data_IF_145821005013
#
_entry.id   IF_145821005013
#
_cell.length_a   1.000
_cell.length_b   1.000
_cell.length_c   1.000
_cell.angle_alpha   90.00
_cell.angle_beta   90.00
_cell.angle_gamma   90.00
#
_symmetry.space_group_name_H-M   'P 1'
#
loop_
_entity.id
_entity.type
_entity.pdbx_description
1 polymer ?
#
# COMPACT_ATOMS: atom_id res chain seq x y z
N UNK A 1 1.77 5.54 8.07
CA UNK A 1 3.11 6.02 7.35
C UNK A 1 4.23 5.95 8.22
N UNK A 2 5.01 5.73 8.28
CA UNK A 2 6.39 6.14 8.95
C UNK A 2 7.20 7.73 8.61
N UNK A 3 7.19 8.58 9.59
CA UNK A 3 7.98 9.65 9.35
C UNK A 3 9.08 9.59 8.39
N UNK A 4 10.06 9.15 8.15
CA UNK A 4 10.97 8.88 7.35
C UNK A 4 10.52 8.70 5.70
N UNK A 5 9.80 7.83 5.58
CA UNK A 5 9.04 7.16 4.69
C UNK A 5 8.51 8.52 3.83
N UNK A 6 7.57 9.24 4.91
CA UNK A 6 6.58 10.32 4.15
C UNK A 6 6.15 11.17 5.33
N UNK A 7 6.38 12.06 5.84
CA UNK A 7 6.42 13.02 7.34
C UNK A 7 4.89 13.85 6.19
N UNK A 8 4.68 14.33 5.56
CA UNK A 8 3.61 14.47 5.01
C UNK A 8 2.55 13.92 5.61
N UNK A 9 1.93 12.29 4.87
CA UNK A 9 1.22 11.60 5.28
C UNK A 9 1.08 10.81 7.41
N UNK A 10 2.38 11.16 8.13
CA UNK A 10 2.92 10.51 8.75
C UNK A 10 2.14 11.71 9.79
N UNK A 11 2.14 13.14 9.52
CA UNK A 11 1.45 13.98 9.64
C UNK A 11 -0.10 13.88 9.89
N UNK A 12 -0.36 13.66 8.37
CA UNK A 12 -2.19 13.49 8.16
C UNK A 12 -2.37 12.48 9.29
N UNK A 13 -1.91 11.65 10.08
CA UNK A 13 -2.00 10.62 10.85
C UNK A 13 -2.85 11.10 12.32
N UNK A 14 -2.16 12.65 12.56
CA UNK A 14 -3.04 13.30 13.56
C UNK A 14 -3.80 14.08 13.22
N UNK A 15 -3.99 14.73 11.77
CA UNK A 15 -5.30 15.56 11.45
C UNK A 15 -6.62 14.35 10.99
N UNK A 16 -6.48 13.23 10.42
CA UNK A 16 -7.49 12.68 10.18
C UNK A 16 -6.96 11.11 10.40
N UNK A 17 -6.65 10.83 11.85
CA UNK A 17 -6.35 9.44 12.58
C UNK A 17 -7.08 8.34 11.60
N UNK A 18 -8.79 8.46 11.60
CA UNK A 18 -9.14 7.04 10.86
C UNK A 18 -8.10 6.88 9.26
N UNK A 19 -7.90 7.56 8.92
CA UNK A 19 -8.09 6.99 7.65
C UNK A 19 -5.91 6.93 7.22
N UNK A 20 -5.52 7.90 8.47
CA UNK A 20 -3.79 7.52 8.03
C UNK A 20 -3.26 6.86 8.84
N UNK A 21 -4.18 6.44 9.65
CA UNK A 21 -3.49 5.31 10.56
C UNK A 21 -3.55 4.12 10.16
N UNK A 22 -4.60 3.72 9.32
CA UNK A 22 -4.63 2.82 8.71
C UNK A 22 -4.05 2.63 7.37
N UNK A 23 -3.54 3.59 6.84
CA UNK A 23 -3.17 4.01 5.31
C UNK A 23 -2.51 2.56 4.74
N UNK A 24 -3.42 2.10 3.73
CA UNK A 24 -3.02 1.13 2.51
C UNK A 24 -2.53 1.52 1.45
N UNK A 25 -1.77 1.06 0.67
CA UNK A 25 -1.30 1.56 -0.47
C UNK A 25 -1.69 1.15 -1.60
N UNK A 26 -2.11 1.49 -2.70
CA UNK A 26 -3.12 1.17 -3.88
C UNK A 26 -1.72 0.39 -4.91
N UNK A 27 -0.53 0.39 -4.11
CA UNK A 27 0.15 -0.33 -5.28
C UNK A 27 1.11 -1.11 -4.51
N UNK A 28 1.45 -2.15 -5.27
CA UNK A 28 2.07 -3.61 -4.50
C UNK A 28 3.72 -3.26 -3.88
N UNK A 29 4.32 -2.25 -4.94
CA UNK A 29 5.52 -2.39 -5.16
C UNK A 29 5.46 -1.51 -3.28
N UNK A 30 4.85 -0.39 -2.91
CA UNK A 30 4.91 0.17 -1.86
C UNK A 30 4.41 -0.86 -0.55
N UNK A 31 3.53 -1.42 -0.74
CA UNK A 31 2.95 -2.19 0.31
C UNK A 31 4.09 -3.08 0.33
N UNK A 32 4.71 -4.24 -0.34
CA UNK A 32 5.70 -4.73 0.07
C UNK A 32 7.16 -4.37 0.64
N UNK A 33 7.65 -2.88 0.15
CA UNK A 33 8.59 -2.52 0.52
C UNK A 33 8.21 -1.98 2.33
N UNK A 34 7.05 -1.67 2.43
CA UNK A 34 6.95 -1.44 3.81
C UNK A 34 6.86 -2.85 4.83
N UNK A 35 6.59 -4.04 4.05
CA UNK A 35 6.46 -5.24 4.50
C UNK A 35 5.54 -5.57 5.90
N UNK A 36 4.89 -4.54 5.91
CA UNK A 36 3.72 -4.74 6.73
C UNK A 36 2.16 -4.15 6.34
N UNK A 37 0.80 -4.93 6.89
CA UNK A 37 -0.34 -4.72 6.20
C UNK A 37 -1.98 -5.72 7.18
N UNK A 38 -2.94 -5.00 6.22
CA UNK A 38 -4.16 -5.92 6.95
C UNK A 38 -4.20 -6.86 5.79
N UNK A 39 -4.92 -7.92 5.99
CA UNK A 39 -5.88 -8.56 4.76
C UNK A 39 -5.62 -7.92 3.80
N UNK A 40 -6.39 -6.49 3.79
CA UNK A 40 -6.88 -5.95 2.34
C UNK A 40 -5.97 -5.55 2.12
N UNK A 41 -4.24 -5.33 2.68
CA UNK A 41 -3.17 -4.47 1.69
C UNK A 41 -2.49 -6.12 0.79
N UNK A 42 -2.53 -7.35 1.57
CA UNK A 42 -1.73 -8.12 1.21
C UNK A 42 -3.13 -8.30 -0.50
N UNK A 43 -4.60 -8.38 -0.11
CA UNK A 43 -5.20 -8.59 -1.48
C UNK A 43 -5.15 -7.64 -2.33
N UNK A 44 -4.73 -6.32 -1.98
CA UNK A 44 -4.50 -5.09 -2.74
C UNK A 44 -3.45 -5.63 -3.70
N UNK A 45 -2.32 -6.04 -2.93
CA UNK A 45 -0.76 -6.02 -3.57
C UNK A 45 -1.31 -7.25 -4.33
N UNK A 46 -1.40 -7.97 -3.77
CA UNK A 46 -1.58 -9.83 -5.13
C UNK A 46 -2.58 -9.10 -6.63
N UNK A 47 -3.66 -8.35 -6.06
CA UNK A 47 -4.41 -8.17 -7.24
C UNK A 47 -3.68 -6.73 -8.21
N UNK A 48 -2.91 -6.17 -7.81
CA UNK A 48 -2.30 -5.25 -8.53
C UNK A 48 -0.76 -5.58 -9.13
N UNK A 49 -0.59 -6.86 -8.66
CA UNK A 49 0.34 -7.91 -9.07
C UNK A 49 -0.13 -8.69 -10.51
N UNK A 50 -1.10 -8.96 -10.16
CA UNK A 50 -2.15 -10.10 -10.89
C UNK A 50 -2.37 -9.13 -12.36
N UNK A 51 -3.07 -7.53 -12.39
CA UNK A 51 -3.31 -6.90 -12.94
C UNK A 51 -2.12 -6.23 -14.25
N UNK A 52 -1.04 -6.65 -13.48
CA UNK A 52 0.25 -5.76 -14.36
C UNK A 52 1.06 -7.20 -15.38
N UNK A 53 0.51 -8.44 -14.90
CA UNK A 53 0.60 -9.65 -15.25
C UNK A 53 -0.27 -9.86 -16.61
N UNK A 54 -1.74 -9.24 -16.53
CA UNK A 54 -2.75 -9.58 -17.50
C UNK A 54 -3.58 -10.96 -16.97
N UNK A 55 -3.53 -10.81 -16.20
CA UNK A 55 -4.32 -12.25 -14.98
C UNK A 55 -5.20 -11.10 -14.59
N UNK A 56 -6.16 -11.78 -14.71
CA UNK A 56 -7.94 -11.22 -14.19
C UNK A 56 -7.94 -11.56 -12.86
N UNK A 57 -8.00 -11.06 -12.01
CA UNK A 57 -8.48 -10.63 -10.66
C UNK A 57 -9.33 -9.74 -9.57
N UNK A 58 -9.81 -10.20 -9.10
CA UNK A 58 -10.91 -9.59 -8.13
C UNK A 58 -10.52 -9.54 -6.61
N UNK A 59 -11.46 -8.53 -6.26
CA UNK A 59 -10.85 -8.65 -4.36
C UNK A 59 -12.41 -8.82 -4.08
N UNK A 60 -12.19 -10.27 -2.55
CA UNK A 60 -13.60 -10.13 -2.42
C UNK A 60 -13.66 -9.75 -1.09
N UNK A 61 -14.40 -9.04 -0.68
CA UNK A 61 -14.34 -8.08 0.47
C UNK A 61 -15.85 -8.76 1.35
N UNK A 62 -15.45 -9.41 2.50
CA UNK A 62 -16.12 -10.39 3.52
C UNK A 62 -16.34 -9.17 4.89
N UNK A 63 -16.77 -8.92 5.40
CA UNK A 63 -16.56 -8.07 7.08
C UNK A 63 -16.26 -8.45 8.04
N UNK A 64 -14.68 -8.31 7.95
CA UNK A 64 -13.71 -9.45 8.86
C UNK A 64 -12.46 -9.88 8.41
N UNK A 65 -12.77 -10.20 6.38
CA UNK A 65 -11.95 -11.25 5.76
C UNK A 65 -12.16 -10.53 4.42
N UNK A 66 -10.26 -10.11 3.91
CA UNK A 66 -10.65 -9.87 2.56
C UNK A 66 -9.29 -10.72 1.41
N UNK A 67 -9.68 -11.89 0.56
CA UNK A 67 -8.99 -12.54 -0.23
C UNK A 67 -8.94 -11.90 -1.58
N UNK A 68 -8.55 -12.76 -2.71
CA UNK A 68 -8.63 -12.61 -3.85
C UNK A 68 -9.11 -13.86 -4.77
N UNK A 69 -9.55 -13.69 -5.77
CA UNK A 69 -9.86 -14.89 -6.95
C UNK A 69 -9.31 -13.96 -7.68
N UNK A 70 -8.27 -15.44 -8.22
CA UNK A 70 -7.97 -15.07 -9.91
C UNK A 70 -8.20 -16.23 -10.99
N UNK A 71 -8.53 -15.13 -11.66
CA UNK A 71 -8.68 -16.68 -12.94
C UNK A 71 -7.48 -17.48 -13.98
N UNK A 72 -7.48 -18.55 -13.94
CA UNK A 72 -6.47 -19.43 -14.05
C UNK A 72 -6.74 -19.73 -16.21
N UNK A 73 -5.59 -19.80 -16.32
CA UNK A 73 -5.75 -20.04 -17.63
C UNK A 73 -5.82 -21.40 -18.25
N UNK A 74 -6.80 -21.85 -19.24
CA UNK A 74 -7.17 -23.14 -19.90
C UNK A 74 -7.11 -24.48 -18.89
N UNK A 75 -7.82 -24.86 -17.93
CA UNK A 75 -8.13 -25.47 -17.06
C UNK A 75 -9.51 -25.31 -16.12
N UNK A 76 -9.82 -26.57 -15.45
CA UNK A 76 -10.85 -26.03 -14.25
C UNK A 76 -9.92 -26.54 -13.01
N UNK A 77 -9.97 -25.72 -12.21
CA UNK A 77 -10.76 -24.29 -11.72
C UNK A 77 -10.71 -23.55 -13.02
N UNK A 78 -11.40 -22.70 -13.26
CA UNK A 78 -11.24 -21.24 -14.58
C UNK A 78 -11.12 -19.74 -13.14
N UNK A 79 -11.59 -20.37 -11.61
CA UNK A 79 -10.99 -19.34 -10.64
C UNK A 79 -10.14 -19.97 -9.60
N UNK A 80 -9.00 -19.00 -8.90
CA UNK A 80 -8.58 -19.80 -7.98
C UNK A 80 -9.65 -18.47 -6.98
N UNK A 81 -9.17 -19.24 -5.28
CA UNK A 81 -9.06 -18.82 -4.33
C UNK A 81 -7.98 -18.37 -3.63
N UNK A 82 -7.78 -17.31 -3.35
CA UNK A 82 -6.28 -16.76 -3.12
C UNK A 82 -6.16 -15.94 -1.57
N UNK A 83 -5.88 -16.55 -0.53
CA UNK A 83 -5.57 -15.81 0.37
C UNK A 83 -4.01 -15.21 0.93
N UNK A 84 -3.46 -14.37 0.21
CA UNK A 84 -2.33 -13.96 0.42
C UNK A 84 -1.80 -13.48 1.47
N UNK A 85 -3.21 -13.30 2.87
CA UNK A 85 -2.72 -12.77 3.67
C UNK A 85 -1.99 -14.23 5.01
N UNK A 86 -2.72 -14.88 4.52
CA UNK A 86 -2.44 -16.43 5.38
C UNK A 86 -1.74 -17.45 4.36
N UNK A 87 -1.20 -16.76 2.98
CA UNK A 87 -0.71 -17.32 1.84
C UNK A 87 -1.31 -19.00 1.46
N UNK A 88 -2.94 -18.66 1.39
CA UNK A 88 -3.77 -20.31 0.94
C UNK A 88 -4.45 -20.07 -0.17
N UNK A 89 -3.51 -21.54 -1.18
CA UNK A 89 -4.30 -20.99 -2.31
C UNK A 89 -5.37 -22.48 -2.40
N UNK A 90 -6.28 -22.18 -3.23
CA UNK A 90 -7.61 -23.41 -3.19
C UNK A 90 -8.03 -23.24 -4.95
N UNK A 91 -7.94 -24.24 -5.08
CA UNK A 91 -8.44 -24.84 -6.65
C UNK A 91 -10.02 -24.94 -6.75
N UNK A 92 -10.50 -23.84 -6.01
CA UNK A 92 -12.21 -23.97 -6.48
C UNK A 92 -12.29 -22.65 -6.57
N UNK A 93 -13.64 -22.67 -7.03
CA UNK A 93 -14.46 -21.25 -7.16
C UNK A 93 -14.79 -20.48 -5.94
N UNK A 94 -15.01 -19.54 -5.81
CA UNK A 94 -15.30 -18.65 -4.78
C UNK A 94 -16.97 -18.86 -4.60
N UNK A 95 -17.53 -19.41 -5.09
CA UNK A 95 -18.88 -19.75 -5.11
C UNK A 95 -19.57 -21.00 -4.65
N UNK A 96 -18.22 -21.96 -4.68
CA UNK A 96 -18.33 -23.49 -4.16
C UNK A 96 -17.85 -23.37 -2.86
N UNK A 97 -17.10 -22.26 -2.69
CA UNK A 97 -16.47 -21.99 -1.25
C UNK A 97 -17.63 -21.22 0.13
N UNK A 98 -18.40 -20.55 -1.17
CA UNK A 98 -19.46 -19.47 -0.57
C UNK A 98 -20.57 -20.85 0.10
N UNK A 99 -20.86 -21.74 -0.76
CA UNK A 99 -21.83 -22.77 -0.90
C UNK A 99 -21.17 -23.69 0.53
N UNK A 100 -19.89 -24.04 0.66
CA UNK A 100 -19.22 -24.77 1.87
C UNK A 100 -18.55 -24.34 2.42
N UNK A 101 -18.39 -23.32 2.86
CA UNK A 101 -17.53 -22.45 3.51
C UNK A 101 -16.29 -23.90 4.41
N UNK A 102 -16.66 -24.84 4.85
CA UNK A 102 -15.91 -25.63 5.76
C UNK A 102 -14.88 -26.33 4.53
N UNK A 103 -15.08 -26.12 3.44
CA UNK A 103 -13.89 -26.19 2.35
C UNK A 103 -12.42 -25.71 2.63
N UNK A 104 -12.38 -24.89 3.70
CA UNK A 104 -11.21 -23.97 3.58
C UNK A 104 -10.29 -25.12 4.87
N UNK A 105 -11.02 -25.26 5.60
CA UNK A 105 -10.64 -25.69 6.50
C UNK A 105 -9.22 -26.50 6.32
N UNK A 106 -8.99 -27.83 5.85
CA UNK A 106 -7.88 -27.78 5.49
C UNK A 106 -6.40 -27.12 4.79
N UNK A 107 -7.40 -26.21 4.04
CA UNK A 107 -5.77 -25.70 3.42
C UNK A 107 -5.49 -24.49 4.67
N UNK A 108 -6.73 -24.06 5.67
CA UNK A 108 -5.75 -23.38 6.47
C UNK A 108 -5.18 -24.17 7.86
N UNK A 109 -5.20 -25.20 7.93
CA UNK A 109 -5.01 -26.23 8.96
C UNK A 109 -3.55 -26.35 8.51
N UNK A 110 -3.09 -26.47 7.44
CA UNK A 110 -1.86 -26.81 6.82
C UNK A 110 -1.08 -25.43 6.57
N UNK A 111 -1.59 -24.29 7.02
CA UNK A 111 -0.51 -23.29 7.48
C UNK A 111 0.21 -22.97 9.16
N UNK A 112 -1.14 -23.57 9.88
CA UNK A 112 -0.67 -23.94 11.03
C UNK A 112 -1.92 -23.02 12.12
N UNK A 113 -3.30 -22.60 11.39
CA UNK A 113 -3.83 -22.11 12.08
C UNK A 113 -4.44 -22.86 12.99
N UNK A 114 -4.89 -22.05 14.16
CA UNK A 114 -5.83 -23.32 15.54
C UNK A 114 -7.07 -23.21 14.73
N UNK A 115 -7.91 -24.39 15.12
CA UNK A 115 -9.12 -24.23 15.52
C UNK A 115 -9.81 -23.02 15.21
N UNK A 116 -9.60 -22.07 16.40
CA UNK A 116 -10.52 -21.28 16.95
C UNK A 116 -10.67 -19.90 15.69
N UNK A 117 -9.28 -19.87 14.71
CA UNK A 117 -9.16 -19.07 13.78
C UNK A 117 -9.36 -19.36 12.63
N UNK A 118 -9.65 -21.25 12.41
CA UNK A 118 -10.47 -21.39 10.87
C UNK A 118 -11.45 -21.37 11.60
N UNK A 119 -12.26 -21.81 12.52
CA UNK A 119 -13.65 -21.57 12.66
C UNK A 119 -14.18 -20.15 12.59
N UNK A 120 -13.54 -19.08 12.97
CA UNK A 120 -13.44 -17.54 12.68
C UNK A 120 -13.90 -17.18 11.12
N UNK A 121 -12.76 -18.08 9.94
CA UNK A 121 -12.81 -17.57 9.25
C UNK A 121 -14.24 -18.31 8.27
N UNK A 122 -14.21 -19.12 8.92
CA UNK A 122 -15.49 -20.52 8.06
C UNK A 122 -16.63 -19.30 8.88
N UNK A 123 -16.61 -19.12 9.99
CA UNK A 123 -18.18 -18.04 10.02
C UNK A 123 -18.15 -17.11 9.05
N UNK A 124 -16.89 -16.01 9.12
CA UNK A 124 -17.38 -14.99 8.28
C UNK A 124 -17.28 -15.27 6.82
N UNK A 125 -17.18 -16.37 6.05
CA UNK A 125 -17.42 -16.73 4.83
C UNK A 125 -18.72 -16.78 5.12
N UNK A 126 -19.17 -17.75 5.91
CA UNK A 126 -20.59 -18.27 5.82
C UNK A 126 -22.00 -17.17 6.29
N UNK A 127 -21.22 -16.05 7.12
CA UNK A 127 -22.50 -15.47 7.71
C UNK A 127 -22.40 -13.94 7.44
N UNK A 128 -21.13 -13.42 6.74
CA UNK A 128 -21.31 -11.92 5.96
C UNK A 128 -21.14 -11.56 4.99
N UNK A 129 -22.25 -10.77 4.31
CA UNK A 129 -22.20 -10.42 3.09
C UNK A 129 -20.58 -10.00 2.02
N UNK A 130 -20.43 -10.91 1.12
CA UNK A 130 -19.35 -10.52 0.38
C UNK A 130 -19.69 -9.31 -0.69
N UNK A 131 -18.41 -8.96 -0.95
CA UNK A 131 -18.72 -7.80 -2.07
C UNK A 131 -17.60 -8.15 -3.22
N UNK A 132 -17.85 -8.60 -4.27
CA UNK A 132 -16.75 -8.42 -4.93
C UNK A 132 -16.07 -7.13 -6.24
N UNK A 133 -15.01 -6.90 -6.01
CA UNK A 133 -14.44 -5.63 -6.69
C UNK A 133 -14.05 -6.77 -8.02
N UNK A 134 -14.57 -6.40 -8.94
CA UNK A 134 -14.22 -6.68 -10.44
C UNK A 134 -13.31 -6.38 -10.86
N UNK A 135 -12.94 -4.36 -10.91
CA UNK A 135 -12.50 -3.78 -11.68
C UNK A 135 -11.40 -3.73 -10.90
N UNK A 136 -10.49 -4.63 -10.63
CA UNK A 136 -8.67 -4.04 -10.02
C UNK A 136 -8.66 -3.48 -8.96
N UNK A 137 -7.80 -3.00 -8.57
CA UNK A 137 -7.28 -1.80 -6.90
C UNK A 137 -7.91 -0.63 -7.25
N UNK A 138 -8.26 -0.43 -8.28
CA UNK A 138 -8.95 1.37 -8.42
C UNK A 138 -10.18 1.28 -8.26
N UNK A 139 -10.60 0.56 -7.75
CA UNK A 139 -12.56 0.47 -7.51
C UNK A 139 -12.65 -0.07 -5.99
N UNK A 140 -11.24 -0.84 -5.39
CA UNK A 140 -11.51 -0.88 -3.64
C UNK A 140 -11.57 0.15 -2.85
N UNK A 141 -12.72 0.15 -1.90
CA UNK A 141 -12.90 1.03 -0.70
C UNK A 141 -12.16 2.03 -0.52
N UNK A 142 -10.83 2.30 -0.56
CA UNK A 142 -9.57 3.31 0.07
C UNK A 142 -8.90 3.36 -1.10
N UNK A 143 -8.53 2.81 -2.23
CA UNK A 143 -8.10 2.79 -3.69
C UNK A 143 -8.96 3.59 -4.29
N UNK A 144 -8.65 4.67 -4.17
CA UNK A 144 -8.99 5.49 -5.60
C UNK A 144 -8.19 6.69 -6.80
N UNK A 145 -8.34 7.01 -7.20
CA UNK A 145 -7.57 8.01 -8.44
C UNK A 145 -6.55 9.32 -7.55
N UNK A 146 -7.46 9.65 -6.76
CA UNK A 146 -7.45 10.89 -5.81
C UNK A 146 -6.20 10.12 -4.60
N UNK A 147 -6.31 9.85 -4.26
CA UNK A 147 -5.36 9.11 -3.23
C UNK A 147 -3.87 8.13 -4.21
N UNK A 148 -3.94 8.08 -5.20
CA UNK A 148 -3.05 7.46 -5.74
C UNK A 148 -2.15 8.65 -6.65
N UNK A 149 -3.08 9.81 -6.86
CA UNK A 149 -2.30 10.93 -6.79
C UNK A 149 -1.95 11.69 -5.73
N UNK A 150 -2.82 11.89 -4.84
CA UNK A 150 -1.93 12.72 -3.50
C UNK A 150 -0.46 11.78 -3.04
N UNK A 151 -0.75 10.74 -3.31
CA UNK A 151 0.45 9.70 -3.07
C UNK A 151 1.56 10.35 -4.37
N UNK A 152 2.04 10.61 -4.96
CA UNK A 152 2.44 10.89 -6.36
C UNK A 152 3.23 12.13 -5.76
N UNK A 153 2.03 13.14 -5.07
CA UNK A 153 2.51 14.61 -4.89
C UNK A 153 3.68 14.72 -3.38
N UNK A 154 2.71 13.86 -2.65
CA UNK A 154 3.95 14.00 -1.17
C UNK A 154 4.97 13.22 -1.25
N UNK A 155 5.10 12.59 -2.46
CA UNK A 155 6.18 11.00 -2.87
C UNK A 155 7.39 12.92 -3.08
N UNK A 156 7.08 13.54 -3.74
CA UNK A 156 7.77 14.85 -4.24
C UNK A 156 7.95 15.72 -3.64
N UNK A 157 6.80 16.13 -2.84
CA UNK A 157 6.91 17.59 -1.76
C UNK A 157 7.76 17.18 -0.44
N UNK A 158 8.15 15.82 -0.07
CA UNK A 158 8.64 15.70 0.89
C UNK A 158 10.28 16.04 0.66
N UNK A 159 10.80 16.05 -0.62
CA UNK A 159 11.58 16.73 -0.89
C UNK A 159 11.79 17.90 -1.45
N UNK A 160 10.85 18.72 -2.06
CA UNK A 160 10.84 19.90 -2.34
C UNK A 160 10.67 20.75 -1.35
N UNK A 161 10.00 20.53 -0.02
CA UNK A 161 9.51 21.44 1.04
C UNK A 161 10.91 21.82 2.05
N UNK A 162 11.36 20.80 2.22
CA UNK A 162 12.99 21.00 3.64
C UNK A 162 14.20 21.63 2.38
N UNK A 163 13.70 21.14 0.76
CA UNK A 163 15.09 22.09 0.15
C UNK A 163 14.45 23.53 0.11
N UNK A 164 13.74 23.85 -0.16
CA UNK A 164 12.56 25.32 -0.10
C UNK A 164 13.34 25.95 0.64
N UNK A 165 12.94 25.69 2.04
CA UNK A 165 13.18 26.04 3.20
C UNK A 165 14.57 26.44 3.45
N UNK A 166 15.76 25.48 3.24
CA UNK A 166 17.07 26.07 2.89
C UNK A 166 17.18 26.85 1.70
N UNK A 167 16.63 27.38 0.99
CA UNK A 167 17.04 28.08 0.26
C UNK A 167 17.35 29.23 0.20
N UNK A 168 16.62 29.72 1.35
CA UNK A 168 16.84 31.27 1.90
C UNK A 168 18.35 31.43 2.50
N UNK A 169 18.53 30.54 3.56
CA UNK A 169 19.94 30.45 4.24
C UNK A 169 21.22 29.98 3.02
N UNK A 170 20.75 28.93 1.92
CA UNK A 170 21.99 28.49 1.20
C UNK A 170 22.23 30.18 0.51
N UNK A 171 21.95 31.02 0.34
CA UNK A 171 21.31 32.39 -0.64
C UNK A 171 22.30 33.33 0.17
N UNK A 172 22.05 33.24 1.44
CA UNK A 172 22.49 34.27 2.90
C UNK A 172 24.25 33.93 2.70
N UNK A 173 24.25 32.56 3.04
CA UNK A 173 25.90 32.45 2.71
C UNK A 173 26.31 32.41 1.57
N UNK A 174 26.02 32.70 0.61
CA UNK A 174 26.91 32.67 -0.91
C UNK A 174 26.86 34.19 -0.87
N UNK A 175 25.82 35.15 -0.32
CA UNK A 175 25.99 37.02 -0.63
C UNK A 175 27.51 37.05 0.84
N UNK A 176 27.56 36.16 1.94
CA UNK A 176 28.35 36.57 2.81
C UNK A 176 29.85 36.28 2.45
N UNK A 177 30.00 34.86 1.20
CA UNK A 177 31.29 34.98 0.90
C UNK A 177 31.76 35.69 -0.15
N UNK A 178 31.05 36.31 -0.99
CA UNK A 178 31.05 37.31 -1.71
C UNK A 178 31.41 38.48 -1.54
N UNK A 179 30.91 39.42 -0.21
CA UNK A 179 31.31 40.72 0.47
C UNK A 179 32.05 40.13 1.21
N UNK A 180 32.86 39.22 1.77
CA UNK A 180 34.26 38.74 2.50
C UNK A 180 35.15 38.65 0.90
N UNK A 181 35.17 38.64 -0.05
CA UNK A 181 35.86 38.26 -1.34
C UNK A 181 36.56 39.69 -1.47
N UNK A 182 35.45 40.54 -1.60
CA UNK A 182 35.64 41.77 -2.17
C UNK A 182 36.25 42.98 -0.78
N UNK A 183 35.98 42.41 0.31
CA UNK A 183 36.94 42.97 1.06
C UNK A 183 38.64 42.58 1.41
N UNK A 184 38.67 41.39 1.02
CA UNK A 184 39.73 41.18 0.95
C UNK A 184 40.58 41.36 -0.35
N UNK A 185 40.34 42.09 -1.54
CA UNK A 185 41.09 42.36 -2.60
C UNK A 185 41.45 44.01 -2.46
N UNK A 186 40.94 44.46 -1.42
CA UNK A 186 40.95 46.15 -1.38
C UNK A 186 41.65 46.28 -0.10
N UNK A 187 43.20 45.35 -0.07
CA UNK A 187 44.41 45.88 0.70
C UNK A 187 45.10 46.64 -0.14
N UNK A 188 45.59 47.78 0.44
CA UNK A 188 46.46 48.61 0.26
C UNK A 188 47.46 47.84 -0.44
N UNK A 189 47.68 48.01 -1.53
CA UNK A 189 49.03 48.13 -3.14
C UNK A 189 50.07 48.91 -2.44
N UNK A 190 50.49 49.33 -0.77
CA UNK A 190 51.41 50.29 -0.45
C UNK A 190 52.89 50.22 -0.96
N UNK A 191 52.73 51.57 -0.89
CA UNK A 191 54.63 51.85 -1.31
C UNK A 191 55.57 51.53 -2.40
N UNK A 192 55.85 52.54 -3.10
CA UNK A 192 56.59 52.71 -4.08
C UNK A 192 56.72 54.04 -4.13
#
# INVERSE_FOLDING_TARGET
VPFRDNYLLWFGSFVKPSIYRKYEFCRYDKAIERGVGLCSQAAIALTDIAERKGIEAHIVHMAGHVVVVAKTGKGAPAWLYLDPYYNVVIEAAFEDIEANPDLVRPFYRAKGLDSSQIDEIVRIIRDTPNHVFERGVVHYTDCNWKKIWLRRITDVIKWILPLGMMAPFATSLVKTHQKKKQSGNDSPSGLH
#
